data_IF_876463735404
#
_entry.id   IF_876463735404
#
_cell.length_a   1.000
_cell.length_b   1.000
_cell.length_c   1.000
_cell.angle_alpha   90.00
_cell.angle_beta   90.00
_cell.angle_gamma   90.00
#
_symmetry.space_group_name_H-M   'P 1'
#
loop_
_entity.id
_entity.type
_entity.pdbx_description
1 polymer ?
#
# COMPACT_ATOMS: atom_id res chain seq x y z
N UNK A 1 -0.04 1.15 0.86
CA UNK A 1 0.02 0.91 2.12
C UNK A 1 1.18 0.03 2.50
N UNK A 2 1.69 -0.02 3.56
CA UNK A 2 2.16 -1.32 4.36
C UNK A 2 2.08 -1.72 5.92
N UNK A 3 1.78 -2.59 6.29
CA UNK A 3 1.57 -3.21 7.38
C UNK A 3 2.73 -4.18 7.55
N UNK A 4 3.58 -4.37 8.57
CA UNK A 4 4.94 -4.90 8.60
C UNK A 4 5.61 -4.88 7.66
N UNK A 5 5.94 -6.31 6.71
CA UNK A 5 6.71 -6.51 5.94
C UNK A 5 5.79 -6.54 4.52
N UNK A 6 4.53 -6.19 4.66
CA UNK A 6 3.50 -6.67 3.73
C UNK A 6 2.53 -5.44 2.66
N UNK A 7 2.78 -5.03 1.51
CA UNK A 7 2.56 -3.95 0.88
C UNK A 7 0.76 -4.37 0.25
N UNK A 8 0.28 -3.23 0.56
CA UNK A 8 -1.51 -3.70 -0.30
C UNK A 8 -1.90 -2.69 -0.88
N UNK A 9 -2.15 -2.99 -2.42
CA UNK A 9 -2.58 -1.97 -3.04
C UNK A 9 -3.55 -2.54 -3.73
N UNK A 10 -4.40 -1.78 -4.83
CA UNK A 10 -5.08 -2.00 -5.60
C UNK A 10 -5.18 -1.08 -7.06
N UNK A 11 -5.78 -1.85 -8.12
CA UNK A 11 -5.39 -1.75 -9.25
C UNK A 11 -6.98 -1.29 -10.14
N UNK A 12 -6.54 -1.04 -11.20
CA UNK A 12 -7.88 0.23 -12.04
C UNK A 12 -8.48 -1.31 -12.80
N UNK A 13 -7.90 -2.50 -13.21
CA UNK A 13 -8.68 -3.68 -13.48
C UNK A 13 -9.09 -4.68 -12.62
N UNK A 14 -9.36 -3.89 -11.03
CA UNK A 14 -9.77 -4.97 -10.30
C UNK A 14 -9.52 -5.99 -9.63
N UNK A 15 -7.93 -5.34 -9.30
CA UNK A 15 -7.21 -6.55 -8.13
C UNK A 15 -7.08 -5.55 -7.11
N UNK A 16 -7.21 -6.83 -5.72
CA UNK A 16 -6.77 -5.69 -4.57
C UNK A 16 -5.86 -7.02 -4.17
N UNK A 17 -4.56 -6.66 -3.86
CA UNK A 17 -3.42 -7.38 -3.61
C UNK A 17 -2.28 -7.06 -2.87
N UNK A 18 -1.97 -8.10 -1.92
CA UNK A 18 -1.35 -8.26 -0.72
C UNK A 18 0.33 -8.85 -1.36
N UNK A 19 1.00 -8.00 -1.24
CA UNK A 19 2.56 -8.38 -1.41
C UNK A 19 3.85 -8.30 -0.74
N UNK A 20 4.60 -9.26 -0.40
CA UNK A 20 6.01 -8.97 0.57
C UNK A 20 6.37 -7.97 -0.15
N UNK A 21 6.89 -7.13 0.95
CA UNK A 21 7.31 -5.79 0.38
C UNK A 21 8.53 -5.89 0.07
N UNK A 22 9.65 -6.71 0.29
CA UNK A 22 10.99 -7.33 -0.23
C UNK A 22 11.18 -7.60 -1.29
N UNK A 23 10.47 -8.83 -1.44
CA UNK A 23 10.79 -9.77 -2.96
C UNK A 23 9.26 -9.04 -3.74
N UNK A 24 8.35 -8.41 -3.50
CA UNK A 24 7.11 -8.05 -4.60
C UNK A 24 6.39 -9.49 -4.86
N UNK A 25 7.29 -10.55 -4.37
CA UNK A 25 5.97 -11.64 -4.35
C UNK A 25 4.41 -11.59 -3.85
N UNK A 26 3.03 -11.81 -4.66
CA UNK A 26 2.28 -11.63 -4.52
C UNK A 26 1.66 -13.10 -3.30
N UNK A 27 1.44 -12.33 -1.96
CA UNK A 27 1.22 -13.22 -0.76
C UNK A 27 -0.91 -13.53 -1.22
N UNK A 28 -1.01 -12.46 -1.11
CA UNK A 28 -3.10 -12.75 -1.87
C UNK A 28 -3.46 -11.78 -2.56
N UNK A 29 -4.28 -12.20 -3.11
CA UNK A 29 -5.14 -11.48 -3.88
C UNK A 29 -6.53 -11.73 -4.20
N UNK A 30 -7.46 -10.83 -4.41
CA UNK A 30 -8.90 -10.74 -4.48
C UNK A 30 -9.35 -10.05 -5.90
N UNK A 31 -10.23 -10.42 -6.81
CA UNK A 31 -10.77 -9.74 -7.44
C UNK A 31 -12.33 -8.85 -6.59
N UNK A 32 -11.92 -7.68 -7.12
CA UNK A 32 -12.93 -6.38 -7.12
C UNK A 32 -14.01 -6.25 -7.56
N UNK A 33 -15.86 -5.63 -7.38
CA UNK A 33 -16.63 -5.34 -7.87
C UNK A 33 -16.24 -4.01 -8.92
N UNK A 34 -15.43 -3.02 -8.64
CA UNK A 34 -14.93 -2.12 -9.52
C UNK A 34 -13.31 -1.99 -9.82
N UNK A 35 -12.95 -1.15 -10.03
CA UNK A 35 -11.49 -0.74 -9.88
C UNK A 35 -11.13 -0.11 -8.80
N UNK A 36 -10.18 0.26 -8.65
CA UNK A 36 -9.05 0.70 -7.18
C UNK A 36 -8.78 2.03 -7.54
N UNK A 37 -8.81 2.99 -7.53
CA UNK A 37 -8.06 4.43 -7.46
C UNK A 37 -7.73 4.88 -6.37
N UNK A 38 -8.19 4.61 -4.89
CA UNK A 38 -7.54 4.75 -3.60
C UNK A 38 -6.95 4.15 -3.18
N UNK A 39 -6.31 4.53 -1.94
CA UNK A 39 -5.39 3.47 -1.51
C UNK A 39 -6.27 3.15 0.00
N UNK A 40 -5.50 1.54 0.51
CA UNK A 40 -6.14 0.99 1.51
C UNK A 40 -5.77 1.70 2.59
N UNK A 41 -6.62 1.58 3.51
CA UNK A 41 -6.60 2.00 4.85
C UNK A 41 -6.31 0.48 6.12
N UNK A 42 -5.67 0.68 6.78
CA UNK A 42 -5.48 -0.31 8.08
C UNK A 42 -5.76 0.70 9.29
N UNK A 43 -6.13 -0.07 9.98
CA UNK A 43 -6.78 0.57 11.12
C UNK A 43 -7.19 -0.94 12.51
N UNK A 44 -7.04 -0.51 13.95
CA UNK A 44 -7.00 -1.81 14.46
C UNK A 44 -8.54 -1.71 15.27
N UNK A 45 -9.68 -2.97 14.95
CA UNK A 45 -10.74 -2.80 15.66
C UNK A 45 -10.80 -2.96 17.32
N UNK A 46 -11.92 -2.47 17.94
CA UNK A 46 -11.83 -2.80 19.31
C UNK A 46 -11.78 -4.45 19.98
N UNK A 47 -11.68 -5.00 18.81
CA UNK A 47 -11.51 -6.76 19.04
C UNK A 47 -9.85 -6.74 19.09
N UNK A 48 -9.02 -5.85 18.78
CA UNK A 48 -7.46 -5.75 18.87
C UNK A 48 -7.11 -6.48 17.23
N UNK A 49 -8.08 -6.69 16.50
CA UNK A 49 -7.89 -7.12 15.44
C UNK A 49 -7.32 -6.27 14.26
N UNK A 50 -6.28 -6.32 13.71
CA UNK A 50 -5.97 -5.38 12.49
C UNK A 50 -7.24 -5.97 11.36
N UNK A 51 -7.36 -4.46 10.75
CA UNK A 51 -8.51 -4.62 9.80
C UNK A 51 -7.80 -3.94 8.28
N UNK A 52 -8.08 -3.79 7.67
CA UNK A 52 -7.61 -3.41 5.92
C UNK A 52 -8.95 -2.79 5.33
N UNK A 53 -9.07 -1.93 5.11
CA UNK A 53 -10.19 -1.60 4.40
C UNK A 53 -9.72 -0.72 2.76
N UNK A 54 -10.42 -1.02 2.12
CA UNK A 54 -10.48 -0.53 0.62
C UNK A 54 -11.88 0.09 -0.07
N UNK A 55 -11.82 1.72 -0.92
CA UNK A 55 -13.03 2.00 -1.45
C UNK A 55 -13.20 0.74 -2.56
N UNK A 56 -13.48 0.56 -3.26
CA UNK A 56 -13.46 0.21 -4.99
C UNK A 56 -14.65 1.00 -5.60
N UNK A 57 -14.00 2.02 -6.40
CA UNK A 57 -14.87 2.52 -7.25
C UNK A 57 -14.13 3.35 -8.06
N UNK A 58 -14.24 3.63 -9.00
CA UNK A 58 -13.94 4.40 -10.33
C UNK A 58 -14.73 5.88 -10.33
N UNK A 59 -13.86 6.90 -9.80
CA UNK A 59 -15.08 8.49 -10.04
C UNK A 59 -14.15 8.70 -10.85
N UNK A 60 -14.37 10.44 -10.68
CA UNK A 60 -13.71 11.49 -11.69
C UNK A 60 -13.85 11.41 -13.09
N UNK A 61 -12.59 11.76 -13.74
CA UNK A 61 -12.46 11.41 -15.17
C UNK A 61 -12.24 9.85 -15.43
N UNK A 62 -11.73 9.22 -14.70
CA UNK A 62 -11.42 7.90 -15.15
C UNK A 62 -13.41 7.08 -14.90
N UNK A 63 -14.16 7.21 -14.11
CA UNK A 63 -15.38 7.18 -13.85
C UNK A 63 -15.98 7.58 -15.09
N UNK A 64 -16.42 9.37 -15.37
CA UNK A 64 -16.70 9.35 -16.54
C UNK A 64 -16.35 8.62 -18.06
N UNK A 65 -15.02 8.21 -17.91
CA UNK A 65 -15.20 7.37 -19.09
C UNK A 65 -15.46 5.54 -19.30
N UNK A 66 -15.44 4.78 -18.05
CA UNK A 66 -15.61 3.80 -17.09
C UNK A 66 -17.35 4.02 -17.70
N UNK A 67 -17.88 4.95 -17.08
CA UNK A 67 -19.63 4.94 -17.45
C UNK A 67 -19.99 5.07 -18.62
N UNK A 68 -19.45 5.51 -19.95
CA UNK A 68 -19.71 5.90 -20.99
C UNK A 68 -20.39 7.26 -20.89
N UNK A 69 -19.87 8.39 -19.92
CA UNK A 69 -20.54 9.63 -20.01
C UNK A 69 -19.67 10.77 -21.04
N UNK A 70 -18.70 9.73 -21.18
CA UNK A 70 -17.63 10.67 -22.31
C UNK A 70 -17.13 9.86 -23.30
N UNK A 71 -17.68 9.80 -24.87
CA UNK A 71 -17.79 9.36 -25.54
C UNK A 71 -15.56 8.88 -25.80
N UNK A 72 -15.05 7.64 -25.66
CA UNK A 72 -14.17 6.99 -26.16
C UNK A 72 -13.11 7.38 -27.37
N UNK A 73 -14.28 7.43 -28.58
CA UNK A 73 -13.69 8.01 -29.78
C UNK A 73 -13.29 9.28 -30.25
N UNK A 74 -13.70 10.51 -28.82
CA UNK A 74 -13.56 12.17 -29.29
C UNK A 74 -11.97 12.10 -28.47
N UNK A 75 -11.35 11.71 -29.41
CA UNK A 75 -9.54 11.57 -29.07
C UNK A 75 -9.07 12.76 -28.16
N UNK A 76 -9.41 13.92 -28.34
CA UNK A 76 -9.28 15.44 -27.81
C UNK A 76 -10.04 15.27 -26.55
N UNK A 77 -11.29 14.84 -26.47
CA UNK A 77 -12.23 14.86 -25.44
C UNK A 77 -11.39 14.89 -24.25
N UNK A 78 -12.03 16.07 -23.39
CA UNK A 78 -11.52 15.74 -21.67
C UNK A 78 -10.08 16.04 -21.72
N UNK A 79 -9.42 16.66 -22.28
CA UNK A 79 -8.05 17.33 -22.83
C UNK A 79 -7.02 15.87 -23.28
N UNK A 80 -7.21 15.07 -23.94
CA UNK A 80 -6.55 14.21 -24.49
C UNK A 80 -6.87 12.56 -23.14
N UNK A 81 -7.47 12.87 -22.40
CA UNK A 81 -7.52 12.01 -21.34
C UNK A 81 -9.12 10.82 -21.29
N UNK A 82 -9.42 11.19 -22.49
CA UNK A 82 -10.37 10.43 -23.05
C UNK A 82 -9.70 9.28 -24.12
N UNK A 83 -8.70 9.41 -24.92
CA UNK A 83 -7.67 8.91 -25.87
C UNK A 83 -6.56 7.89 -24.37
N UNK A 84 -6.54 8.80 -23.44
CA UNK A 84 -5.28 7.67 -22.70
C UNK A 84 -6.26 6.65 -21.92
N UNK A 85 -7.21 6.72 -21.69
CA UNK A 85 -8.34 5.85 -20.98
C UNK A 85 -9.44 4.87 -22.07
N UNK A 86 -9.28 5.31 -23.14
CA UNK A 86 -10.27 4.36 -24.06
C UNK A 86 -10.45 3.55 -24.21
N UNK A 87 -9.49 2.38 -23.06
CA UNK A 87 -9.89 0.71 -23.03
C UNK A 87 -10.58 0.45 -21.54
N UNK A 88 -10.43 1.82 -20.71
CA UNK A 88 -10.42 1.46 -19.19
C UNK A 88 -12.10 0.81 -18.82
N UNK A 89 -13.29 1.01 -19.80
CA UNK A 89 -14.19 0.41 -19.89
C UNK A 89 -14.38 -1.25 -20.17
N UNK A 90 -13.33 -1.73 -20.92
CA UNK A 90 -13.33 -2.91 -20.94
C UNK A 90 -12.74 -4.09 -19.62
N UNK A 91 -12.14 -3.59 -18.46
CA UNK A 91 -11.73 -3.88 -17.66
C UNK A 91 -12.54 -4.01 -16.25
N UNK A 92 -12.86 -2.41 -15.94
CA UNK A 92 -13.48 -2.13 -14.63
C UNK A 92 -14.63 -1.60 -15.42
N UNK A 93 -15.75 -1.45 -14.37
CA UNK A 93 -16.87 -0.92 -13.86
C UNK A 93 -17.36 -0.09 -13.00
N UNK A 94 -18.00 1.26 -13.42
CA UNK A 94 -18.52 2.00 -12.65
C UNK A 94 -18.72 1.36 -11.06
N UNK A 95 -19.08 1.95 -9.71
CA UNK A 95 -19.03 1.39 -8.72
C UNK A 95 -18.39 2.36 -7.25
N UNK A 96 -19.38 1.93 -6.44
CA UNK A 96 -19.00 2.24 -4.83
C UNK A 96 -18.86 0.81 -4.02
N UNK A 97 -17.82 0.50 -3.72
CA UNK A 97 -18.48 -0.84 -2.42
C UNK A 97 -17.09 -0.66 -1.58
N UNK A 98 -17.43 -0.94 -0.41
CA UNK A 98 -16.19 -0.48 0.22
C UNK A 98 -16.03 -2.10 0.84
N UNK A 99 -15.17 -2.61 0.69
CA UNK A 99 -14.32 -4.22 1.46
C UNK A 99 -13.98 -3.29 2.27
N UNK A 100 -14.01 -4.69 3.52
CA UNK A 100 -13.20 -4.40 4.86
C UNK A 100 -12.58 -5.62 4.99
N UNK A 101 -11.28 -6.23 5.24
CA UNK A 101 -10.93 -7.34 5.31
C UNK A 101 -10.62 -7.15 6.79
N UNK A 102 -10.57 -8.49 7.87
CA UNK A 102 -10.05 -8.55 9.05
C UNK A 102 -8.78 -9.56 8.75
N UNK A 103 -7.76 -9.19 9.54
CA UNK A 103 -6.36 -10.21 9.11
C UNK A 103 -6.62 -11.19 10.52
N UNK A 104 -5.84 -12.13 9.77
CA UNK A 104 -5.89 -13.30 11.50
C UNK A 104 -5.34 -12.82 12.20
N UNK A 105 -6.00 -13.35 13.20
CA UNK A 105 -5.16 -12.59 14.75
C UNK A 105 -3.75 -13.43 14.61
N UNK A 106 -2.79 -12.81 14.68
CA UNK A 106 -1.26 -13.00 15.14
C UNK A 106 -1.60 -14.66 16.18
N UNK A 107 -1.21 -16.07 15.58
CA UNK A 107 -0.92 -16.98 16.64
C UNK A 107 0.18 -16.88 17.05
N UNK A 108 0.07 -16.32 18.78
CA UNK A 108 1.14 -15.97 19.50
C UNK A 108 2.70 -16.16 18.62
N UNK A 109 3.34 -15.28 18.08
CA UNK A 109 4.57 -15.38 17.91
C UNK A 109 4.67 -14.45 18.91
N UNK A 110 6.32 -15.08 19.48
CA UNK A 110 6.76 -15.00 20.61
C UNK A 110 7.45 -13.73 20.74
N UNK A 111 6.89 -12.89 21.72
CA UNK A 111 7.46 -11.57 21.67
C UNK A 111 8.90 -11.52 21.40
N UNK A 112 9.45 -11.06 20.15
CA UNK A 112 10.63 -10.56 19.71
C UNK A 112 10.90 -9.19 20.68
N UNK A 113 11.71 -10.39 21.87
CA UNK A 113 12.48 -9.38 23.09
C UNK A 113 13.40 -8.44 22.16
N UNK A 114 12.88 -7.42 22.68
CA UNK A 114 13.90 -6.74 22.43
C UNK A 114 15.21 -6.29 23.15
N UNK A 115 15.99 -6.67 22.95
CA UNK A 115 17.23 -6.34 23.49
C UNK A 115 17.81 -5.56 22.71
N UNK A 116 17.52 -4.32 22.81
CA UNK A 116 18.35 -3.06 22.53
C UNK A 116 19.53 -3.40 23.66
N UNK A 117 20.66 -3.85 23.52
CA UNK A 117 21.82 -3.94 24.00
C UNK A 117 22.57 -2.26 23.96
N UNK A 118 22.34 -1.81 24.75
CA UNK A 118 23.01 -0.14 25.61
C UNK A 118 24.58 -0.98 25.35
N UNK A 119 25.43 -0.44 24.09
CA UNK A 119 27.01 -0.71 24.22
C UNK A 119 27.55 0.21 25.82
N UNK A 120 28.15 -0.53 26.73
CA UNK A 120 29.04 0.19 27.67
C UNK A 120 29.92 1.41 27.08
N UNK A 121 29.45 2.59 27.31
CA UNK A 121 30.48 3.88 27.26
C UNK A 121 31.92 3.36 27.74
N UNK A 122 33.18 3.30 27.16
CA UNK A 122 34.17 2.45 27.46
C UNK A 122 35.33 4.19 27.79
N UNK A 123 35.52 4.20 28.97
CA UNK A 123 36.35 5.59 29.19
C UNK A 123 37.49 5.90 28.92
N UNK A 124 37.68 6.88 28.70
CA UNK A 124 39.28 7.62 28.38
C UNK A 124 40.31 6.87 29.15
N UNK A 125 41.32 6.87 28.62
CA UNK A 125 42.50 7.06 29.51
C UNK A 125 43.42 7.29 28.66
N UNK A 126 43.81 8.74 28.54
CA UNK A 126 45.23 8.94 28.93
C UNK A 126 46.48 8.99 27.99
N UNK A 127 46.48 10.33 27.37
CA UNK A 127 47.74 10.14 26.68
C UNK A 127 49.62 9.88 27.48
N UNK A 128 50.44 9.75 27.31
CA UNK A 128 51.56 10.31 27.64
C UNK A 128 52.32 11.31 26.66
N UNK A 129 53.00 12.11 27.33
CA UNK A 129 53.59 13.67 27.37
C UNK A 129 54.98 12.99 26.66
N UNK A 130 56.07 13.84 26.45
CA UNK A 130 57.13 14.01 26.72
C UNK A 130 57.81 13.01 25.11
N UNK A 131 58.78 13.68 25.12
CA UNK A 131 59.83 14.54 25.03
C UNK A 131 60.90 15.17 23.91
N UNK A 132 60.92 16.33 23.48
CA UNK A 132 62.63 16.73 23.19
C UNK A 132 63.48 16.48 22.32
N UNK A 133 63.56 17.24 21.98
CA UNK A 133 65.45 17.53 21.35
C UNK A 133 65.79 17.01 20.07
N UNK A 134 66.22 18.03 18.87
CA UNK A 134 67.30 18.47 18.52
C UNK A 134 67.06 18.78 16.95
#
# INVERSE_FOLDING_TARGET
>A
MTAGDVAFYGTMDRWFKAVDARSGKVLWQIRTPSGIIGQPVSYQGNDSRQYIAILCGVGGWPGAVANAEIDPRVRNGALGFTGAMQDLPAYTAGGSTLLVFALPKAANAPAAGGAAQSAPNGGASEGPENATTH
#
